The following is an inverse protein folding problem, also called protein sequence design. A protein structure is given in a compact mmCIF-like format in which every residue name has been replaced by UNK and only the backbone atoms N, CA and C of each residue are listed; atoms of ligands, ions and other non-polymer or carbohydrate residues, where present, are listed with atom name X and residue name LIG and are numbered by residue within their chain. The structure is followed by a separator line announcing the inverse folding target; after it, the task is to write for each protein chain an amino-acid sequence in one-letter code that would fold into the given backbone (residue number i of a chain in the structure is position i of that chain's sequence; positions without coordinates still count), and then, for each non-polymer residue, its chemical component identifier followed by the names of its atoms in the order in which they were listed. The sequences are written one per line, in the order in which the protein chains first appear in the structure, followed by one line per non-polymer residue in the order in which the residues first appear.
data_IF_460403884429
#
_entry.id   IF_460403884429
#
_cell.length_a   1.000
_cell.length_b   1.000
_cell.length_c   1.000
_cell.angle_alpha   90.00
_cell.angle_beta   90.00
_cell.angle_gamma   90.00
#
_symmetry.space_group_name_H-M   'P 1'
#
loop_
_entity.id
_entity.type
_entity.pdbx_description
1 polymer ?
#
# COMPACT_ATOMS: atom_id res chain seq x y z
N UNK A 1 5.14 39.12 -47.71
CA UNK A 1 4.44 37.94 -49.00
C UNK A 1 3.84 37.47 -47.92
N UNK A 2 2.38 38.14 -47.47
CA UNK A 2 1.18 37.87 -48.51
C UNK A 2 1.14 35.97 -48.10
N UNK A 3 -0.03 35.12 -48.10
CA UNK A 3 -1.32 35.90 -47.91
C UNK A 3 -2.56 34.88 -47.54
N UNK A 4 -3.62 35.26 -47.40
CA UNK A 4 -4.85 34.72 -47.14
C UNK A 4 -6.07 33.52 -46.84
N UNK A 5 -6.29 33.36 -46.03
CA UNK A 5 -8.08 33.72 -45.88
C UNK A 5 -8.47 32.83 -46.69
N UNK A 6 -9.84 32.16 -46.56
CA UNK A 6 -10.79 32.74 -46.96
C UNK A 6 -11.86 31.47 -45.79
N UNK A 7 -12.31 31.19 -45.20
CA UNK A 7 -14.18 31.86 -44.94
C UNK A 7 -15.19 31.06 -45.38
N UNK A 8 -16.05 31.06 -44.41
CA UNK A 8 -17.45 30.45 -44.56
C UNK A 8 -18.50 29.58 -45.19
N UNK A 9 -19.25 29.26 -45.01
CA UNK A 9 -20.72 29.86 -44.64
C UNK A 9 -21.33 28.54 -43.79
N UNK A 10 -22.39 29.67 -43.05
CA UNK A 10 -24.14 29.12 -42.43
C UNK A 10 -24.82 28.48 -43.63
N UNK A 11 -25.35 27.29 -43.24
CA UNK A 11 -27.10 27.41 -44.05
C UNK A 11 -27.52 26.31 -42.77
N UNK A 12 -28.86 27.13 -42.12
CA UNK A 12 -29.71 27.12 -41.61
C UNK A 12 -31.11 26.66 -42.74
N UNK A 13 -31.72 25.46 -42.30
CA UNK A 13 -33.44 25.49 -43.23
C UNK A 13 -34.19 25.29 -41.97
N UNK A 14 -35.20 25.72 -42.04
CA UNK A 14 -36.31 26.22 -40.78
C UNK A 14 -37.30 24.94 -41.82
N UNK A 15 -38.24 24.71 -41.83
CA UNK A 15 -39.87 24.89 -42.03
C UNK A 15 -39.79 23.06 -42.00
N UNK A 16 -41.32 22.86 -42.07
CA UNK A 16 -43.04 23.28 -41.61
C UNK A 16 -44.25 22.36 -41.58
N UNK A 17 -44.98 22.19 -40.60
CA UNK A 17 -45.79 21.44 -40.94
C UNK A 17 -46.91 21.77 -41.38
N UNK A 18 -47.64 21.16 -41.97
CA UNK A 18 -49.11 21.40 -42.12
C UNK A 18 -50.03 20.61 -41.65
N UNK A 19 -51.25 21.11 -40.47
CA UNK A 19 -52.35 20.77 -40.26
C UNK A 19 -53.51 20.87 -41.22
N UNK A 20 -54.66 19.74 -41.46
CA UNK A 20 -55.85 20.21 -41.72
C UNK A 20 -56.85 19.28 -41.12
N UNK A 21 -57.10 19.25 -40.42
CA UNK A 21 -58.88 19.65 -40.57
C UNK A 21 -59.90 19.03 -41.00
N UNK A 22 -60.86 18.35 -39.71
CA UNK A 22 -62.29 18.38 -39.65
C UNK A 22 -62.93 17.23 -40.95
N UNK A 23 -63.70 16.89 -40.22
CA UNK A 23 -65.41 16.83 -41.01
C UNK A 23 -66.18 16.08 -40.39
N UNK A 24 -66.84 16.59 -39.43
CA UNK A 24 -68.42 16.34 -39.23
C UNK A 24 -68.94 15.26 -40.03
N UNK A 25 -69.85 13.96 -39.89
CA UNK A 25 -71.47 13.84 -40.31
C UNK A 25 -71.94 12.94 -39.07
N UNK A 26 -73.14 13.03 -39.09
CA UNK A 26 -74.10 12.40 -38.21
C UNK A 26 -74.69 11.26 -38.52
N UNK A 27 -75.72 10.94 -37.40
CA UNK A 27 -76.88 9.79 -37.52
C UNK A 27 -77.21 8.48 -37.75
N UNK A 28 -77.31 8.02 -36.84
CA UNK A 28 -78.73 6.72 -36.98
C UNK A 28 -78.94 6.12 -35.55
N UNK A 29 -80.47 6.69 -34.92
CA UNK A 29 -80.69 6.11 -33.57
C UNK A 29 -80.82 4.69 -33.91
N UNK A 30 -80.66 3.55 -33.69
CA UNK A 30 -81.25 2.37 -33.23
C UNK A 30 -81.66 2.20 -31.86
N UNK A 31 -82.36 1.79 -31.37
CA UNK A 31 -83.03 1.15 -30.28
C UNK A 31 -83.20 -0.33 -30.30
N UNK A 32 -82.49 -1.07 -29.59
CA UNK A 32 -82.85 -2.36 -29.05
C UNK A 32 -82.67 -2.98 -27.93
N UNK A 33 -83.25 -3.55 -27.21
CA UNK A 33 -83.69 -4.48 -26.17
C UNK A 33 -82.06 -4.77 -24.88
N UNK A 34 -82.22 -4.76 -24.16
CA UNK A 34 -81.67 -5.17 -22.77
C UNK A 34 -80.95 -6.66 -22.20
N UNK A 35 -80.32 -7.23 -22.76
CA UNK A 35 -80.07 -8.66 -22.45
C UNK A 35 -78.94 -8.78 -21.53
N UNK A 36 -79.48 -8.89 -20.03
CA UNK A 36 -79.18 -9.26 -18.74
C UNK A 36 -78.20 -10.42 -19.08
N UNK A 37 -76.56 -9.71 -19.23
CA UNK A 37 -75.70 -11.18 -18.84
C UNK A 37 -75.09 -10.71 -17.55
N UNK A 38 -74.90 -11.79 -16.73
CA UNK A 38 -74.27 -11.52 -15.43
C UNK A 38 -73.07 -12.05 -16.06
N UNK A 39 -71.95 -11.33 -16.20
CA UNK A 39 -70.76 -10.82 -16.01
C UNK A 39 -70.24 -11.55 -14.49
N UNK A 40 -70.09 -12.53 -14.16
CA UNK A 40 -69.11 -12.72 -12.76
C UNK A 40 -68.30 -12.12 -13.01
N UNK A 41 -67.99 -11.33 -11.34
CA UNK A 41 -66.87 -10.95 -11.16
C UNK A 41 -66.06 -11.81 -10.85
N UNK A 42 -64.95 -11.91 -11.30
CA UNK A 42 -63.26 -12.87 -11.02
C UNK A 42 -63.23 -11.99 -10.48
N UNK A 43 -63.49 -12.77 -8.53
CA UNK A 43 -63.05 -12.01 -7.68
C UNK A 43 -61.52 -11.92 -7.64
N UNK A 44 -60.87 -10.86 -7.88
CA UNK A 44 -59.08 -10.43 -7.70
C UNK A 44 -58.76 -11.20 -6.54
N UNK A 45 -58.46 -12.46 -6.07
CA UNK A 45 -58.13 -13.50 -5.27
C UNK A 45 -56.62 -12.33 -5.06
N UNK A 46 -56.58 -11.71 -4.00
CA UNK A 46 -55.91 -10.59 -3.45
C UNK A 46 -55.03 -12.00 -2.37
N UNK A 47 -53.45 -12.15 -2.80
CA UNK A 47 -52.69 -12.99 -2.61
C UNK A 47 -52.02 -11.96 -1.41
N UNK A 48 -52.98 -12.43 -0.23
CA UNK A 48 -52.49 -11.43 1.10
C UNK A 48 -51.26 -12.59 1.07
N UNK A 49 -50.27 -11.87 1.29
CA UNK A 49 -48.75 -12.57 1.53
C UNK A 49 -49.05 -13.05 3.28
N UNK A 50 -49.01 -14.48 3.82
CA UNK A 50 -49.10 -14.48 4.56
C UNK A 50 -48.02 -15.28 4.65
N UNK A 51 -46.65 -14.28 3.85
CA UNK A 51 -45.18 -15.02 3.58
C UNK A 51 -44.35 -14.08 4.81
N UNK A 52 -44.98 -13.47 5.84
CA UNK A 52 -44.19 -12.82 6.41
C UNK A 52 -43.26 -13.48 7.57
N UNK A 53 -43.27 -14.99 7.30
CA UNK A 53 -42.49 -15.51 8.60
C UNK A 53 -41.25 -15.90 6.96
N UNK A 54 -41.68 -16.47 6.00
CA UNK A 54 -40.41 -16.24 4.82
C UNK A 54 -40.00 -15.12 4.47
N UNK A 55 -40.78 -14.22 4.50
CA UNK A 55 -39.98 -12.79 4.04
C UNK A 55 -38.55 -12.57 5.44
N UNK A 56 -39.46 -13.20 6.61
CA UNK A 56 -38.58 -12.82 7.97
C UNK A 56 -37.20 -13.79 8.13
N UNK A 57 -37.45 -15.20 7.20
CA UNK A 57 -36.58 -16.14 7.11
C UNK A 57 -35.07 -15.71 6.04
N UNK A 58 -36.03 -15.10 4.76
CA UNK A 58 -34.65 -14.66 3.63
C UNK A 58 -33.77 -13.61 4.05
N UNK A 59 -34.43 -12.69 5.31
CA UNK A 59 -33.53 -11.88 5.96
C UNK A 59 -32.75 -12.17 6.75
N UNK A 60 -33.34 -13.14 7.96
CA UNK A 60 -32.31 -13.69 8.41
C UNK A 60 -30.91 -14.22 7.94
N UNK A 61 -31.73 -14.94 6.59
CA UNK A 61 -30.30 -15.28 5.81
C UNK A 61 -29.59 -14.98 5.37
N UNK A 62 -30.40 -13.47 4.83
CA UNK A 62 -29.68 -12.48 4.04
C UNK A 62 -28.37 -11.97 5.49
N UNK A 63 -29.06 -11.54 6.28
CA UNK A 63 -28.24 -11.18 7.29
C UNK A 63 -27.02 -11.65 7.94
N UNK A 64 -27.10 -13.16 7.94
CA UNK A 64 -26.10 -14.56 8.42
C UNK A 64 -24.82 -14.42 7.10
N UNK A 65 -25.58 -14.14 6.01
CA UNK A 65 -24.69 -14.26 5.25
C UNK A 65 -23.95 -13.13 4.64
N UNK A 66 -24.48 -11.98 4.69
CA UNK A 66 -23.86 -9.92 4.98
C UNK A 66 -22.83 -10.35 6.28
N UNK A 67 -23.55 -10.96 7.28
CA UNK A 67 -22.45 -11.09 8.68
C UNK A 67 -20.92 -12.10 8.42
N UNK A 68 -21.07 -12.91 8.08
CA UNK A 68 -19.90 -13.65 7.24
C UNK A 68 -18.87 -13.26 6.46
N UNK A 69 -19.58 -12.88 5.20
CA UNK A 69 -19.26 -12.19 4.55
C UNK A 69 -18.30 -10.23 5.12
N UNK A 70 -18.57 -10.08 6.26
CA UNK A 70 -18.19 -8.92 6.37
C UNK A 70 -16.82 -9.74 7.72
N UNK A 71 -17.19 -10.63 8.16
CA UNK A 71 -16.21 -11.39 9.45
C UNK A 71 -15.31 -11.96 8.34
N UNK A 72 -15.18 -12.44 6.89
CA UNK A 72 -14.02 -13.35 6.22
C UNK A 72 -13.49 -12.38 5.25
N UNK A 73 -14.02 -10.90 4.82
CA UNK A 73 -13.94 -10.59 3.75
C UNK A 73 -13.46 -9.37 3.77
N UNK A 74 -14.32 -8.45 4.67
CA UNK A 74 -14.60 -6.93 5.56
C UNK A 74 -13.68 -6.70 6.37
N UNK A 75 -13.60 -7.68 7.44
CA UNK A 75 -13.00 -7.41 8.53
C UNK A 75 -12.04 -7.44 8.37
N UNK A 76 -11.15 -8.40 7.95
CA UNK A 76 -9.38 -8.79 7.46
C UNK A 76 -9.32 -7.86 6.87
N UNK A 77 -9.91 -6.88 6.20
CA UNK A 77 -9.20 -5.57 5.37
C UNK A 77 -10.14 -4.24 5.54
N UNK A 78 -10.64 -3.87 6.87
CA UNK A 78 -11.52 -3.12 7.01
C UNK A 78 -9.89 -2.23 7.50
N UNK A 79 -9.05 -2.32 8.10
CA UNK A 79 -7.87 -1.60 8.59
C UNK A 79 -7.57 -1.59 7.65
N UNK A 80 -7.12 -1.61 6.38
CA UNK A 80 -6.37 -1.35 5.05
C UNK A 80 -7.51 -0.51 4.06
N UNK A 81 -8.45 -0.49 4.33
CA UNK A 81 -9.38 0.31 3.92
C UNK A 81 -9.34 1.68 4.33
N UNK A 82 -8.93 1.53 5.81
CA UNK A 82 -8.73 2.99 6.76
C UNK A 82 -7.80 3.28 6.58
N UNK A 83 -6.75 2.49 6.18
CA UNK A 83 -5.34 3.35 5.88
C UNK A 83 -5.28 3.83 4.72
N UNK A 84 -5.90 3.10 3.34
CA UNK A 84 -6.00 3.89 2.17
C UNK A 84 -6.72 4.78 2.06
N UNK A 85 -7.93 4.98 2.95
CA UNK A 85 -8.88 6.30 2.55
C UNK A 85 -9.13 7.17 3.79
N UNK A 86 -8.47 6.93 5.09
CA UNK A 86 -8.65 7.36 5.78
C UNK A 86 -7.50 8.07 6.57
N UNK A 87 -7.31 8.26 7.94
CA UNK A 87 -6.18 8.93 8.55
C UNK A 87 -5.13 7.38 8.98
N UNK A 88 -3.73 7.75 8.73
CA UNK A 88 -3.07 6.94 8.81
C UNK A 88 -3.39 6.90 10.67
N UNK A 89 -3.29 5.18 11.41
CA UNK A 89 -2.82 5.04 12.35
C UNK A 89 -1.47 5.25 12.90
N UNK A 90 -1.18 6.13 13.66
CA UNK A 90 0.71 5.76 14.01
C UNK A 90 0.69 5.20 15.18
N UNK A 91 1.58 4.14 15.39
CA UNK A 91 1.23 2.99 16.86
C UNK A 91 1.58 4.40 17.82
N UNK A 92 1.37 3.99 19.23
CA UNK A 92 0.93 4.71 20.52
C UNK A 92 2.27 3.93 21.49
N UNK A 93 3.23 5.00 21.99
CA UNK A 93 4.66 4.75 22.51
C UNK A 93 5.79 4.89 22.00
N UNK A 94 5.97 5.30 20.73
CA UNK A 94 7.17 5.44 20.20
C UNK A 94 7.52 6.77 19.77
N UNK A 95 8.33 7.83 19.35
CA UNK A 95 8.44 8.67 19.56
C UNK A 95 9.33 9.11 18.23
N UNK A 96 10.44 7.57 17.72
CA UNK A 96 11.36 8.01 16.51
C UNK A 96 10.76 7.58 15.37
N UNK A 97 10.08 8.63 14.76
CA UNK A 97 9.72 7.71 13.21
C UNK A 97 10.53 8.08 12.34
N UNK A 98 9.88 7.37 11.27
CA UNK A 98 11.17 7.20 9.65
C UNK A 98 10.20 6.60 9.30
N UNK A 99 10.55 6.52 7.52
CA UNK A 99 10.00 6.47 6.49
C UNK A 99 11.25 5.44 5.81
N UNK A 100 10.43 4.66 4.48
CA UNK A 100 11.44 3.62 3.41
C UNK A 100 11.00 4.51 2.54
N UNK A 101 11.65 4.63 1.58
CA UNK A 101 11.75 4.82 0.10
C UNK A 101 12.57 4.42 -1.22
N UNK A 102 11.67 4.44 -2.11
CA UNK A 102 12.46 4.08 -3.75
C UNK A 102 12.35 5.02 -4.84
N UNK A 103 12.52 4.26 -5.84
CA UNK A 103 12.29 5.03 -7.32
C UNK A 103 10.67 5.11 -7.40
N UNK A 104 9.79 4.66 -6.44
CA UNK A 104 8.10 4.58 -6.47
C UNK A 104 7.70 6.26 -5.98
N UNK A 105 8.56 6.56 -4.90
CA UNK A 105 8.40 7.82 -4.53
C UNK A 105 8.66 9.22 -5.25
N UNK A 106 9.68 8.62 -6.49
CA UNK A 106 9.85 10.16 -7.38
C UNK A 106 10.25 10.82 -6.56
N UNK A 107 10.40 11.98 -7.18
CA UNK A 107 10.88 13.80 -6.79
C UNK A 107 10.54 13.85 -5.70
N UNK A 108 11.78 14.23 -4.57
CA UNK A 108 11.44 14.08 -3.09
C UNK A 108 11.41 16.01 -2.61
N UNK A 109 10.01 16.63 -2.62
CA UNK A 109 10.75 17.84 -1.60
C UNK A 109 11.36 17.74 0.45
N UNK A 110 12.54 17.74 0.19
CA UNK A 110 13.55 17.09 0.92
C UNK A 110 13.48 18.86 2.06
N UNK A 111 12.91 19.88 1.69
CA UNK A 111 12.65 20.90 2.47
C UNK A 111 11.44 20.59 3.13
N UNK A 112 10.54 20.44 2.96
CA UNK A 112 9.42 20.15 3.37
C UNK A 112 9.24 18.53 3.82
N UNK A 113 9.71 17.95 3.51
CA UNK A 113 9.84 16.53 4.43
C UNK A 113 10.50 16.94 5.37
N UNK A 114 11.49 17.54 5.51
CA UNK A 114 12.26 18.32 6.74
C UNK A 114 11.48 18.33 7.94
N UNK A 115 10.12 19.09 7.32
CA UNK A 115 9.17 20.48 8.47
C UNK A 115 8.49 19.62 8.66
N UNK A 116 8.24 18.02 8.12
CA UNK A 116 7.01 17.27 8.12
C UNK A 116 7.16 16.16 9.69
N UNK A 117 6.02 16.39 10.00
CA UNK A 117 5.59 15.24 11.25
C UNK A 117 4.84 14.15 10.64
N UNK A 118 5.04 13.07 11.82
CA UNK A 118 4.09 12.07 11.78
C UNK A 118 3.84 12.02 13.30
N UNK A 119 2.16 11.59 13.55
CA UNK A 119 1.67 12.16 14.41
C UNK A 119 2.29 13.21 15.48
N UNK A 120 2.67 14.28 15.14
CA UNK A 120 2.93 14.93 16.19
C UNK A 120 4.42 14.95 15.72
N UNK A 121 5.50 14.16 15.68
CA UNK A 121 6.60 13.61 16.09
C UNK A 121 7.27 13.82 14.88
N UNK A 122 8.68 14.70 14.62
CA UNK A 122 9.26 14.85 13.52
C UNK A 122 9.75 13.24 12.81
N UNK A 123 9.81 13.20 11.29
CA UNK A 123 10.63 11.85 11.01
C UNK A 123 12.12 12.40 11.27
N UNK A 124 12.69 11.60 11.94
CA UNK A 124 14.29 11.34 12.00
C UNK A 124 14.95 10.76 11.33
N UNK A 125 14.35 9.64 10.35
CA UNK A 125 15.28 8.95 9.72
C UNK A 125 14.60 8.53 7.96
N UNK A 126 15.02 7.81 7.57
CA UNK A 126 15.32 7.78 6.10
C UNK A 126 16.11 6.46 5.59
N UNK A 127 15.25 5.33 4.98
CA UNK A 127 15.76 4.13 4.82
C UNK A 127 15.64 4.12 3.05
N UNK A 128 16.87 4.29 2.46
CA UNK A 128 16.38 4.61 0.83
C UNK A 128 16.64 2.99 -0.29
N UNK A 129 15.89 2.46 -0.81
CA UNK A 129 16.67 1.48 -1.68
C UNK A 129 17.83 1.56 -2.43
N UNK A 130 18.39 1.13 -2.62
CA UNK A 130 20.20 1.25 -3.09
C UNK A 130 20.29 0.06 -4.75
N UNK A 131 20.18 -1.02 -4.05
CA UNK A 131 19.89 -2.21 -5.14
C UNK A 131 19.03 -3.48 -4.82
N UNK A 132 18.90 -3.97 -6.49
CA UNK A 132 17.93 -5.23 -6.47
C UNK A 132 18.69 -5.83 -7.28
N UNK A 133 18.95 -7.45 -6.74
CA UNK A 133 19.59 -8.30 -6.77
C UNK A 133 20.96 -8.38 -7.72
N UNK A 134 21.44 -9.12 -8.97
CA UNK A 134 22.97 -8.76 -9.18
C UNK A 134 22.88 -7.45 -9.94
N UNK A 135 22.33 -6.34 -10.41
CA UNK A 135 22.69 -5.62 -11.44
C UNK A 135 21.61 -4.48 -11.46
N UNK A 136 20.52 -4.53 -10.70
CA UNK A 136 19.95 -3.23 -10.55
C UNK A 136 19.77 -1.96 -9.67
N UNK A 137 20.22 -0.89 -9.52
CA UNK A 137 20.70 0.29 -8.86
C UNK A 137 19.15 0.88 -9.38
N UNK A 138 18.57 1.23 -7.60
CA UNK A 138 17.68 2.47 -7.60
C UNK A 138 18.11 3.51 -8.47
N UNK A 139 17.34 4.03 -9.48
CA UNK A 139 17.58 5.23 -9.74
C UNK A 139 18.06 6.45 -9.36
N UNK A 140 16.93 6.49 -7.95
CA UNK A 140 16.89 7.66 -7.64
C UNK A 140 17.74 7.44 -6.06
N UNK A 141 18.67 5.94 -6.06
CA UNK A 141 19.36 5.89 -4.65
C UNK A 141 20.54 7.29 -4.50
N UNK A 142 20.97 7.26 -5.40
CA UNK A 142 22.44 8.71 -4.99
C UNK A 142 21.84 9.57 -5.01
N UNK A 143 21.01 10.52 -5.51
CA UNK A 143 20.62 11.59 -5.00
C UNK A 143 19.59 11.89 -3.83
N UNK A 144 18.20 10.32 -3.52
CA UNK A 144 18.14 10.10 -1.95
C UNK A 144 19.01 10.38 -0.98
N UNK A 145 19.69 9.86 -0.97
CA UNK A 145 20.85 9.16 -0.38
C UNK A 145 21.68 10.40 0.55
N UNK A 146 21.98 11.54 -0.45
CA UNK A 146 22.61 12.56 -0.56
C UNK A 146 21.55 13.52 -0.11
N UNK A 147 20.56 13.62 -0.30
CA UNK A 147 19.37 14.74 0.34
C UNK A 147 19.17 14.47 1.39
N UNK A 148 19.32 12.74 1.46
CA UNK A 148 18.73 12.59 3.31
C UNK A 148 19.27 12.93 3.68
N UNK A 149 21.27 13.12 3.85
CA UNK A 149 22.57 13.60 4.62
C UNK A 149 22.13 15.07 4.72
N UNK A 150 21.51 15.78 3.65
CA UNK A 150 21.81 16.96 3.42
C UNK A 150 20.97 17.70 4.43
N UNK A 151 19.80 17.34 4.58
CA UNK A 151 18.97 17.50 5.67
C UNK A 151 18.50 17.08 6.46
N UNK A 152 19.60 16.37 7.55
CA UNK A 152 19.95 16.06 8.88
C UNK A 152 19.04 14.47 9.34
N UNK A 153 18.37 14.05 7.95
CA UNK A 153 18.14 12.38 8.49
C UNK A 153 19.06 11.22 8.82
N UNK A 154 19.13 10.65 9.64
CA UNK A 154 19.57 10.04 9.80
C UNK A 154 18.99 8.76 8.76
N UNK A 155 20.27 8.38 7.76
CA UNK A 155 19.74 7.72 6.33
C UNK A 155 20.34 6.27 6.31
N UNK A 156 20.05 5.46 5.65
CA UNK A 156 19.91 3.63 5.38
C UNK A 156 19.68 3.72 4.43
N UNK A 157 20.54 2.69 3.44
CA UNK A 157 20.56 2.10 2.46
C UNK A 157 19.74 0.49 2.69
N UNK A 158 19.25 0.07 1.69
CA UNK A 158 18.44 -1.00 1.37
C UNK A 158 19.05 -2.32 -0.09
N UNK A 159 19.30 -3.18 0.32
CA UNK A 159 19.53 -4.29 -0.95
C UNK A 159 18.18 -5.42 -0.68
N UNK A 160 17.55 -5.16 -2.00
CA UNK A 160 16.09 -6.28 -2.19
C UNK A 160 16.81 -7.34 -2.63
N UNK A 161 16.76 -8.43 -1.57
CA UNK A 161 16.95 -9.79 -2.33
C UNK A 161 16.22 -10.43 -2.96
N UNK A 162 16.55 -11.07 -4.23
CA UNK A 162 16.14 -11.91 -4.99
C UNK A 162 16.91 -13.49 -5.07
N UNK A 163 15.70 -13.92 -4.83
CA UNK A 163 16.29 -15.52 -4.48
C UNK A 163 16.42 -16.19 -5.70
N UNK A 164 17.46 -17.09 -5.78
CA UNK A 164 17.66 -17.75 -6.78
C UNK A 164 18.83 -17.19 -7.56
N UNK A 165 19.10 -16.37 -7.31
CA UNK A 165 20.43 -15.63 -7.46
C UNK A 165 22.04 -15.89 -6.54
N UNK A 166 22.34 -15.52 -7.07
CA UNK A 166 23.79 -15.96 -5.95
C UNK A 166 23.84 -15.47 -5.30
N UNK A 167 23.86 -15.08 -3.90
CA UNK A 167 23.80 -14.31 -2.67
C UNK A 167 25.23 -13.42 -2.49
N UNK A 168 26.62 -14.40 -3.04
CA UNK A 168 27.49 -13.50 -2.84
C UNK A 168 27.57 -12.32 -4.09
N UNK A 169 26.89 -12.60 -4.93
CA UNK A 169 26.87 -11.71 -6.27
C UNK A 169 26.36 -10.22 -6.08
N UNK A 170 25.20 -10.78 -5.12
CA UNK A 170 23.72 -9.50 -4.72
C UNK A 170 25.00 -8.88 -3.42
N UNK A 171 26.09 -9.60 -2.50
CA UNK A 171 26.49 -8.81 -1.49
C UNK A 171 27.21 -7.33 -1.89
N UNK A 172 28.52 -8.58 -3.09
CA UNK A 172 29.29 -7.53 -3.62
C UNK A 172 28.69 -6.38 -5.11
N UNK A 173 27.77 -6.49 -5.20
CA UNK A 173 27.19 -5.12 -6.02
C UNK A 173 26.62 -4.22 -4.73
N UNK A 174 25.74 -5.23 -3.65
CA UNK A 174 25.47 -3.86 -2.98
C UNK A 174 26.50 -3.25 -2.93
N UNK A 175 27.73 -3.62 -2.12
CA UNK A 175 28.86 -3.16 -1.54
C UNK A 175 29.69 -2.25 -2.89
N UNK A 176 29.62 -2.51 -3.74
CA UNK A 176 29.68 -1.99 -4.76
C UNK A 176 29.21 -0.15 -5.33
N UNK A 177 27.95 -0.41 -4.80
CA UNK A 177 26.75 0.25 -5.02
C UNK A 177 26.76 1.35 -3.85
N UNK A 178 26.90 1.45 -2.69
CA UNK A 178 27.03 1.73 -1.39
C UNK A 178 27.70 2.09 -0.78
N UNK A 179 28.28 3.39 -0.45
CA UNK A 179 29.29 3.51 0.56
C UNK A 179 28.60 4.57 1.81
N UNK A 180 28.93 4.11 2.56
CA UNK A 180 28.43 4.05 4.07
C UNK A 180 29.39 4.93 4.63
N UNK A 181 28.79 5.99 5.68
CA UNK A 181 29.98 7.09 6.68
C UNK A 181 29.05 6.63 7.82
N UNK A 182 30.21 6.99 8.75
CA UNK A 182 29.82 7.45 9.85
C UNK A 182 28.50 7.88 10.54
N UNK A 183 27.46 8.17 11.03
CA UNK A 183 25.80 8.33 11.21
C UNK A 183 25.61 7.66 10.44
N UNK A 184 25.08 6.95 9.09
CA UNK A 184 24.46 6.28 8.61
C UNK A 184 23.98 4.54 9.32
N UNK A 185 22.98 4.27 8.88
CA UNK A 185 22.53 3.26 9.53
C UNK A 185 23.23 1.66 8.88
N UNK A 186 23.51 0.72 10.06
CA UNK A 186 23.88 -0.57 8.97
C UNK A 186 23.08 -1.03 7.35
N UNK A 187 23.95 -1.35 6.82
CA UNK A 187 23.54 -1.95 5.65
C UNK A 187 21.94 -2.65 6.10
N UNK A 188 21.33 -2.69 5.12
CA UNK A 188 19.90 -3.41 5.48
C UNK A 188 19.93 -4.44 4.48
N UNK A 189 19.54 -5.43 5.00
CA UNK A 189 18.91 -6.79 3.59
C UNK A 189 17.43 -6.96 3.58
N UNK A 190 17.07 -6.60 2.59
CA UNK A 190 15.29 -7.28 2.57
C UNK A 190 15.19 -7.96 2.13
N UNK A 191 13.95 -9.01 2.49
CA UNK A 191 14.39 -10.73 2.36
C UNK A 191 12.43 -10.69 2.58
N UNK A 192 12.18 -11.00 1.26
CA UNK A 192 10.05 -10.98 1.53
C UNK A 192 9.75 -12.42 0.28
N UNK A 193 10.82 -12.67 -0.12
CA UNK A 193 10.48 -13.75 -1.40
C UNK A 193 10.95 -15.03 -1.33
N UNK A 194 10.68 -16.04 -0.97
CA UNK A 194 11.26 -17.56 -1.19
C UNK A 194 11.72 -18.29 -2.21
N UNK A 195 11.06 -17.51 -3.72
CA UNK A 195 11.30 -17.81 -4.92
C UNK A 195 11.17 -19.58 -4.89
N UNK A 196 12.34 -19.70 -5.91
CA UNK A 196 11.69 -21.58 -5.62
C UNK A 196 12.57 -22.59 -4.86
N UNK A 197 13.45 -21.55 -3.86
CA UNK A 197 14.20 -22.03 -3.17
C UNK A 197 13.47 -23.02 -1.62
N UNK A 198 14.27 -23.91 -1.20
CA UNK A 198 13.96 -24.45 0.22
C UNK A 198 14.71 -24.01 1.21
N UNK A 199 13.47 -23.64 2.26
CA UNK A 199 13.80 -22.92 3.59
C UNK A 199 15.22 -22.84 3.72
N UNK A 200 15.79 -23.94 3.59
CA UNK A 200 17.60 -24.34 3.64
C UNK A 200 18.09 -22.93 3.04
N UNK A 201 17.52 -23.60 1.82
CA UNK A 201 18.42 -22.76 0.50
C UNK A 201 18.60 -21.25 0.75
N UNK A 202 17.23 -21.12 1.19
CA UNK A 202 17.02 -19.68 1.51
C UNK A 202 17.87 -18.63 2.61
N UNK A 203 17.92 -19.23 3.44
CA UNK A 203 18.57 -19.40 4.93
C UNK A 203 20.31 -19.38 4.64
N UNK A 204 20.56 -20.05 3.71
CA UNK A 204 21.61 -20.17 3.50
C UNK A 204 22.59 -18.94 2.45
N UNK A 205 21.78 -19.04 1.65
CA UNK A 205 21.82 -17.63 1.12
C UNK A 205 21.71 -16.03 1.56
N UNK A 206 20.64 -16.17 2.45
CA UNK A 206 20.62 -15.08 3.35
C UNK A 206 21.48 -14.76 4.13
N UNK A 207 22.62 -15.77 4.43
CA UNK A 207 23.25 -15.51 5.22
C UNK A 207 24.45 -15.83 4.66
N UNK A 208 24.79 -16.03 3.89
CA UNK A 208 26.01 -15.61 2.79
C UNK A 208 26.24 -14.20 2.39
N UNK A 209 24.90 -13.32 2.33
CA UNK A 209 24.90 -11.81 1.90
C UNK A 209 25.42 -11.53 3.40
N UNK A 210 24.39 -11.80 4.02
CA UNK A 210 24.83 -11.08 5.46
C UNK A 210 26.36 -10.84 5.70
N UNK A 211 27.38 -12.37 6.15
CA UNK A 211 28.72 -12.44 6.47
C UNK A 211 29.26 -11.77 5.67
N UNK A 212 29.14 -11.35 4.02
CA UNK A 212 30.11 -10.76 3.51
C UNK A 212 29.95 -9.33 3.41
N UNK A 213 28.83 -8.68 3.68
CA UNK A 213 28.51 -7.28 4.58
C UNK A 213 28.92 -7.00 5.46
N UNK A 214 28.73 -7.76 6.54
CA UNK A 214 29.32 -7.81 8.12
C UNK A 214 30.64 -7.52 8.09
N UNK A 215 31.62 -8.45 7.62
CA UNK A 215 32.88 -8.60 7.48
C UNK A 215 33.44 -7.27 6.75
N UNK A 216 32.77 -6.60 5.77
CA UNK A 216 32.95 -5.33 5.41
C UNK A 216 32.99 -4.11 6.28
N UNK A 217 31.79 -3.69 7.08
CA UNK A 217 31.38 -2.57 7.56
C UNK A 217 31.65 -3.52 9.34
N UNK A 218 32.49 -4.21 9.82
CA UNK A 218 32.43 -4.69 10.89
C UNK A 218 30.89 -4.97 12.08
N UNK A 219 29.89 -4.47 11.60
CA UNK A 219 28.64 -4.52 12.39
C UNK A 219 27.74 -5.23 11.59
N UNK A 220 26.72 -5.82 12.15
CA UNK A 220 25.34 -6.62 11.80
C UNK A 220 24.80 -5.79 11.02
N UNK A 221 24.13 -6.68 9.88
CA UNK A 221 22.86 -5.72 8.85
C UNK A 221 21.60 -5.72 9.66
N UNK A 222 21.17 -4.76 9.25
CA UNK A 222 19.71 -4.94 9.70
C UNK A 222 19.48 -6.07 8.82
N UNK A 223 18.25 -6.77 9.34
CA UNK A 223 17.27 -7.94 8.24
C UNK A 223 16.22 -7.39 8.08
N UNK A 224 15.42 -7.03 6.97
CA UNK A 224 14.12 -6.35 7.07
C UNK A 224 13.18 -7.62 6.36
N UNK A 225 12.28 -7.99 6.74
CA UNK A 225 11.17 -8.81 6.16
C UNK A 225 9.88 -8.71 6.91
N UNK A 226 8.78 -9.38 6.27
CA UNK A 226 7.27 -9.37 6.84
C UNK A 226 7.43 -10.36 7.95
N UNK A 227 6.51 -10.26 8.96
CA UNK A 227 6.47 -10.64 10.38
C UNK A 227 6.20 -12.40 10.28
N UNK A 228 5.19 -12.21 9.69
CA UNK A 228 4.83 -13.94 9.00
C UNK A 228 6.06 -14.61 8.20
N UNK A 229 6.48 -14.09 7.35
CA UNK A 229 7.77 -14.59 6.80
C UNK A 229 8.92 -14.87 7.39
N UNK A 230 9.27 -13.76 8.32
CA UNK A 230 10.06 -13.95 9.44
C UNK A 230 9.81 -15.37 10.36
N UNK A 231 8.59 -15.65 10.41
CA UNK A 231 7.85 -16.83 11.78
C UNK A 231 8.02 -17.70 10.21
N UNK A 232 8.09 -17.82 9.42
CA UNK A 232 7.88 -19.56 8.60
C UNK A 232 9.28 -19.67 8.26
N UNK A 233 10.09 -18.58 7.88
CA UNK A 233 11.03 -19.19 7.27
C UNK A 233 12.76 -18.71 7.66
N UNK A 234 12.40 -17.34 8.37
CA UNK A 234 13.63 -16.72 8.91
C UNK A 234 13.80 -16.84 10.58
N UNK A 235 13.20 -17.65 11.24
CA UNK A 235 13.10 -17.61 12.56
C UNK A 235 14.17 -19.11 12.78
N UNK A 236 15.24 -18.85 12.57
CA UNK A 236 16.27 -20.21 13.16
C UNK A 236 17.35 -18.86 13.70
N UNK A 237 17.96 -19.64 14.82
CA UNK A 237 18.91 -18.88 15.77
C UNK A 237 20.15 -18.69 15.27
N UNK A 238 20.65 -19.19 13.86
CA UNK A 238 21.45 -18.31 12.83
C UNK A 238 21.34 -16.89 13.16
N UNK A 239 20.09 -16.32 12.96
CA UNK A 239 19.57 -15.08 12.38
C UNK A 239 19.52 -14.28 13.93
N UNK A 240 19.06 -15.16 14.95
CA UNK A 240 18.89 -14.23 16.20
C UNK A 240 20.10 -13.09 16.37
N UNK A 241 21.02 -12.99 15.98
CA UNK A 241 22.04 -12.07 16.30
C UNK A 241 21.86 -10.99 15.98
N UNK A 242 20.95 -11.07 14.25
CA UNK A 242 21.13 -9.39 13.60
C UNK A 242 19.64 -8.72 13.91
N UNK A 243 20.10 -7.34 13.94
CA UNK A 243 19.01 -6.46 14.49
C UNK A 243 17.44 -6.55 13.05
N UNK A 244 16.39 -6.90 13.72
CA UNK A 244 15.28 -7.21 12.64
C UNK A 244 14.56 -5.54 12.60
N UNK A 245 14.08 -5.37 11.32
CA UNK A 245 13.19 -4.31 10.73
C UNK A 245 12.39 -5.31 10.34
N UNK A 246 11.03 -5.27 11.21
CA UNK A 246 9.73 -6.03 10.99
C UNK A 246 8.23 -5.30 10.45
N UNK A 247 8.14 -5.54 9.16
CA UNK A 247 6.65 -5.31 8.47
C UNK A 247 5.60 -5.86 9.25
N UNK A 248 4.60 -4.69 9.69
CA UNK A 248 3.77 -6.13 10.01
C UNK A 248 2.36 -4.75 10.08
N UNK A 249 1.57 -4.91 9.17
CA UNK A 249 0.83 -3.62 9.16
C UNK A 249 -0.37 -3.92 9.42
N UNK A 250 -1.05 -2.62 9.57
CA UNK A 250 -2.60 -2.28 10.34
C UNK A 250 -3.29 -3.21 11.50
N UNK A 251 -1.94 -3.30 11.89
CA UNK A 251 -1.71 -3.77 13.70
C UNK A 251 -1.62 -2.90 14.36
N UNK A 252 -2.47 -2.61 15.82
CA UNK A 252 -2.02 -1.77 16.48
C UNK A 252 -0.64 -1.51 17.45
N UNK A 253 0.04 -2.85 17.53
CA UNK A 253 1.14 -3.47 17.80
C UNK A 253 1.59 -4.55 17.39
N UNK A 254 3.06 -4.23 17.46
CA UNK A 254 3.86 -5.77 16.81
C UNK A 254 3.63 -6.90 17.59
N UNK A 255 3.59 -7.76 17.23
CA UNK A 255 2.84 -9.38 18.42
C UNK A 255 4.15 -10.27 18.18
N UNK A 256 5.28 -9.74 17.39
CA UNK A 256 6.58 -10.22 17.62
C UNK A 256 7.43 -10.38 18.84
N UNK A 257 7.71 -11.23 19.66
CA UNK A 257 7.94 -11.00 21.06
C UNK A 257 9.78 -11.14 20.72
N UNK A 258 10.61 -11.41 19.89
CA UNK A 258 12.01 -11.27 19.97
C UNK A 258 12.32 -9.90 19.91
N UNK A 259 13.87 -9.86 19.83
CA UNK A 259 14.44 -8.54 20.29
C UNK A 259 14.16 -7.44 18.29
N UNK A 260 13.55 -6.88 18.23
CA UNK A 260 13.66 -5.82 16.98
C UNK A 260 13.65 -4.16 17.38
N UNK A 261 14.41 -3.64 15.85
CA UNK A 261 14.75 -2.33 15.85
C UNK A 261 13.92 -1.49 15.43
N UNK A 262 13.29 -1.65 14.58
CA UNK A 262 12.23 -0.61 13.93
C UNK A 262 11.14 -1.96 13.34
N UNK A 263 9.98 -1.53 13.16
CA UNK A 263 8.86 -1.86 12.85
C UNK A 263 8.14 -0.87 11.60
N UNK A 264 8.01 -1.44 10.21
CA UNK A 264 7.43 -1.15 9.70
C UNK A 264 5.51 -1.32 9.40
N UNK A 265 5.07 0.00 9.99
CA UNK A 265 3.62 -0.51 10.59
C UNK A 265 2.52 0.37 9.56
N UNK A 266 3.09 0.45 8.34
CA UNK A 266 1.82 0.86 6.92
C UNK A 266 3.06 1.03 6.20
N UNK A 267 2.27 0.43 4.41
CA UNK A 267 2.20 1.02 3.50
C UNK A 267 1.84 1.65 2.66
N UNK A 268 0.57 2.92 3.21
CA UNK A 268 -0.38 3.89 2.53
C UNK A 268 0.28 5.53 3.63
N UNK A 269 1.30 5.68 4.42
CA UNK A 269 1.52 7.16 4.55
C UNK A 269 1.15 7.72 3.89
N UNK A 270 0.82 9.16 3.90
CA UNK A 270 0.74 10.03 3.63
C UNK A 270 1.61 11.54 4.68
N UNK A 271 3.32 11.85 3.25
CA UNK A 271 3.78 12.36 4.46
C UNK A 271 4.36 14.16 3.25
N UNK A 272 4.16 15.32 3.73
CA UNK A 272 4.69 16.28 3.15
C UNK A 272 5.90 16.23 3.11
N UNK A 273 5.80 17.03 1.34
CA UNK A 273 7.25 16.73 0.73
C UNK A 273 7.44 15.75 -0.21
N UNK A 274 6.29 14.33 -0.23
CA UNK A 274 6.53 12.78 -0.85
C UNK A 274 5.12 13.68 -1.84
N UNK A 275 5.18 12.82 -2.67
CA UNK A 275 3.85 12.43 -3.66
C UNK A 275 3.20 11.24 -3.53
N UNK A 276 2.29 10.97 -2.92
CA UNK A 276 1.71 9.65 -2.67
C UNK A 276 1.64 9.05 -1.79
N UNK A 277 1.96 7.58 -1.57
CA UNK A 277 2.19 6.74 -0.44
C UNK A 277 3.05 6.59 -0.36
N UNK A 278 3.66 6.47 0.95
CA UNK A 278 4.98 6.20 1.94
C UNK A 278 4.69 5.23 2.91
N UNK A 279 5.75 4.05 3.01
CA UNK A 279 5.56 3.40 4.17
C UNK A 279 6.75 3.93 5.12
N UNK A 280 5.73 3.84 6.65
CA UNK A 280 6.34 4.47 7.43
C UNK A 280 6.30 3.41 8.58
N UNK A 281 7.50 3.66 9.30
CA UNK A 281 8.02 3.23 10.45
C UNK A 281 8.31 3.81 11.77
N UNK A 282 8.31 3.27 12.67
CA UNK A 282 9.20 3.09 14.25
C UNK A 282 10.24 2.82 14.63
N UNK A 283 10.80 3.31 15.17
CA UNK A 283 12.16 3.01 15.73
C UNK A 283 11.58 2.29 17.52
N UNK A 284 12.35 1.40 17.86
CA UNK A 284 11.99 0.71 19.00
C UNK A 284 13.28 0.91 19.78
N UNK A 285 12.84 2.63 20.36
CA UNK A 285 14.09 2.57 21.63
C UNK A 285 13.89 5.08 21.16
N UNK A 286 15.11 5.46 22.08
CA UNK A 286 14.91 6.44 22.16
C UNK A 286 15.74 7.57 20.56
N UNK A 287 15.64 8.35 20.64
CA UNK A 287 15.97 9.40 19.22
C UNK A 287 18.08 8.51 19.81
N UNK A 288 18.63 8.85 20.89
CA UNK A 288 20.45 8.02 21.36
C UNK A 288 20.13 6.83 20.74
N UNK A 289 19.56 5.90 21.20
CA UNK A 289 19.69 4.73 20.84
C UNK A 289 19.62 4.40 19.35
N UNK A 290 19.02 5.56 18.52
CA UNK A 290 19.14 4.84 16.77
C UNK A 290 20.38 5.48 16.54
N UNK A 291 20.96 6.67 17.18
CA UNK A 291 21.95 7.29 16.59
C UNK A 291 23.66 6.35 17.33
N UNK A 292 23.36 5.72 18.28
CA UNK A 292 23.89 4.54 18.63
C UNK A 292 24.36 2.83 17.92
N UNK A 293 22.88 3.23 17.12
CA UNK A 293 22.80 1.91 15.92
C UNK A 293 23.72 2.29 15.37
N UNK A 294 24.04 3.36 14.52
CA UNK A 294 24.42 4.31 13.73
C UNK A 294 25.90 3.37 13.33
N UNK A 295 26.02 3.43 12.32
CA UNK A 295 27.95 3.45 12.07
C UNK A 295 28.59 4.36 12.74
N UNK A 296 30.08 3.65 13.42
CA UNK A 296 30.97 4.39 14.12
C UNK A 296 31.98 5.05 13.32
N UNK A 297 33.02 5.21 13.63
CA UNK A 297 34.39 5.90 13.17
C UNK A 297 34.99 4.49 12.91
N UNK A 298 34.89 3.95 14.49
CA UNK A 298 35.49 2.57 14.19
C UNK A 298 35.66 1.51 13.49
N UNK A 299 34.25 1.51 13.06
CA UNK A 299 33.54 0.35 11.89
C UNK A 299 34.15 0.19 10.99
N UNK A 300 35.37 1.64 10.44
CA UNK A 300 35.78 1.88 9.16
C UNK A 300 37.43 1.44 9.23
N UNK A 301 38.03 1.26 10.76
CA UNK A 301 39.14 1.07 10.55
C UNK A 301 39.63 -0.34 10.74
#
# INVERSE_FOLDING_TARGET
MEGQRTSSTNRTMQSGKPRYSSAKRNTAKATRTKKNSRRGQKGKRRWRLRSWPVLLGIILVAAAYIGVFYIYFVGPFSFRWKAMYGETVYPEGYDVRGIDISHYQASIDWEKLRNASMDNDPISFVIIKATEGTSLTDENFNENFYEAGRNDFVRGAYHFFVPGMNAAKQAKFFLHQVHLEPGDLPPVLDVEKMGNLTPAQLRRDVKTWLDIVEAKYHVKPILYTGYKFKMDYLNDSIFAQYPYWIAHYYVNKLEYKGDWVMWQHTDCGRVSGIRGQVDCNIFNGSMQDLKNLTLQEEDFD
#
